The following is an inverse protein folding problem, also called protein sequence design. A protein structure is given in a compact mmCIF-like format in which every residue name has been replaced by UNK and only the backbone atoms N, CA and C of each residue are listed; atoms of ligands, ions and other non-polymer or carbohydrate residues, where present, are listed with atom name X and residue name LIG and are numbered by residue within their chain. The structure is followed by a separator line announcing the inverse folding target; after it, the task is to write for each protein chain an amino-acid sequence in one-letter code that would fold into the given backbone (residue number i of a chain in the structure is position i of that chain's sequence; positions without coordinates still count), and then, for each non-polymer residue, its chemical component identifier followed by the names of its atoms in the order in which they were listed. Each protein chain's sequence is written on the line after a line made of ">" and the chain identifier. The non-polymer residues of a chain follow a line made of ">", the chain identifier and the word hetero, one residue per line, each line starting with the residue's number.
data_IF_587478844630
#
_entry.id   IF_587478844630
#
_cell.length_a   1.000
_cell.length_b   1.000
_cell.length_c   1.000
_cell.angle_alpha   90.00
_cell.angle_beta   90.00
_cell.angle_gamma   90.00
#
_symmetry.space_group_name_H-M   'P 1'
#
loop_
_entity.id
_entity.type
_entity.pdbx_description
1 polymer ?
#
# COMPACT_ATOMS: atom_id res chain seq x y z
N UNK A 1 -51.87 -35.16 10.32
CA UNK A 1 -51.01 -34.21 8.81
C UNK A 1 -49.85 -33.56 9.42
N UNK A 2 -48.83 -33.22 9.92
CA UNK A 2 -48.15 -32.39 10.84
C UNK A 2 -46.79 -31.45 9.96
N UNK A 3 -47.31 -30.14 9.41
CA UNK A 3 -45.95 -29.63 8.78
C UNK A 3 -45.24 -29.08 10.06
N UNK A 4 -43.92 -29.71 10.08
CA UNK A 4 -43.05 -29.15 10.26
C UNK A 4 -42.20 -28.10 9.50
N UNK A 5 -42.12 -27.29 10.01
CA UNK A 5 -41.18 -25.83 9.30
C UNK A 5 -40.18 -25.52 10.22
N UNK A 6 -38.85 -26.48 9.38
CA UNK A 6 -37.76 -25.97 9.91
C UNK A 6 -37.40 -24.29 10.03
N UNK A 7 -37.24 -24.11 10.82
CA UNK A 7 -36.63 -22.51 10.66
C UNK A 7 -35.07 -22.48 10.95
N UNK A 8 -34.28 -22.36 9.99
CA UNK A 8 -32.93 -22.48 10.28
C UNK A 8 -32.46 -21.41 9.93
N UNK A 9 -32.44 -20.75 11.48
CA UNK A 9 -31.16 -19.85 12.06
C UNK A 9 -29.99 -19.53 11.73
N UNK A 10 -29.66 -18.59 10.62
CA UNK A 10 -28.34 -18.60 9.94
C UNK A 10 -27.47 -17.14 11.30
N UNK A 11 -27.06 -17.73 12.45
CA UNK A 11 -26.21 -16.92 12.80
C UNK A 11 -25.04 -16.31 11.97
N UNK A 12 -25.55 -14.72 11.91
CA UNK A 12 -24.10 -13.73 11.19
C UNK A 12 -23.31 -14.00 12.77
N UNK A 13 -22.16 -14.75 12.91
CA UNK A 13 -20.81 -14.13 13.40
C UNK A 13 -20.59 -12.99 12.79
N UNK A 14 -20.45 -12.03 13.48
CA UNK A 14 -20.25 -10.60 12.92
C UNK A 14 -18.59 -11.01 14.04
N UNK A 15 -17.54 -10.51 13.08
CA UNK A 15 -16.50 -11.33 13.82
C UNK A 15 -15.59 -9.63 14.11
N UNK A 16 -15.85 -9.18 15.44
CA UNK A 16 -15.29 -8.02 15.63
C UNK A 16 -13.67 -8.09 15.72
N UNK A 17 -12.99 -7.96 15.25
CA UNK A 17 -11.87 -7.65 15.29
C UNK A 17 -11.27 -6.94 16.35
N UNK A 18 -11.58 -7.26 17.96
CA UNK A 18 -11.41 -6.96 18.97
C UNK A 18 -9.55 -6.61 18.56
N UNK A 19 -9.04 -5.19 18.56
CA UNK A 19 -7.14 -5.60 18.16
C UNK A 19 -7.00 -5.81 19.68
N UNK A 20 -6.44 -7.31 19.71
CA UNK A 20 -5.70 -7.77 20.97
C UNK A 20 -4.87 -7.30 21.38
N UNK A 21 -4.85 -6.65 22.46
CA UNK A 21 -4.03 -6.11 23.55
C UNK A 21 -2.87 -6.91 23.80
N UNK A 22 -1.96 -6.52 22.90
CA UNK A 22 -0.91 -6.79 22.79
C UNK A 22 0.33 -6.95 24.36
N UNK A 23 0.23 -8.12 24.72
CA UNK A 23 1.28 -8.16 26.00
C UNK A 23 2.66 -8.19 26.49
N UNK A 24 3.18 -8.21 24.87
CA UNK A 24 4.67 -8.31 24.71
C UNK A 24 4.78 -7.56 23.52
N UNK A 25 6.09 -6.62 22.87
CA UNK A 25 6.29 -5.97 21.99
C UNK A 25 6.20 -7.89 20.87
N UNK A 26 6.24 -7.48 19.13
CA UNK A 26 6.27 -7.83 17.94
C UNK A 26 7.83 -8.61 18.10
N UNK A 27 7.96 -10.19 17.77
CA UNK A 27 8.95 -10.96 17.99
C UNK A 27 9.76 -10.19 16.07
N UNK A 28 10.87 -10.59 16.43
CA UNK A 28 11.60 -9.70 14.93
C UNK A 28 11.27 -10.25 13.52
N UNK A 29 10.86 -11.74 13.36
CA UNK A 29 10.20 -12.41 12.54
C UNK A 29 8.92 -11.48 12.12
N UNK A 30 8.09 -10.94 12.66
CA UNK A 30 7.01 -9.97 12.38
C UNK A 30 7.22 -8.66 12.33
N UNK A 31 8.47 -8.15 12.99
CA UNK A 31 8.98 -6.69 12.05
C UNK A 31 10.02 -6.73 10.89
N UNK A 32 10.27 -8.21 10.50
CA UNK A 32 10.85 -8.65 9.24
C UNK A 32 9.57 -8.18 8.43
N UNK A 33 8.61 -8.82 8.34
CA UNK A 33 7.37 -9.34 8.02
C UNK A 33 7.12 -7.97 7.20
N UNK A 34 7.08 -6.97 8.10
CA UNK A 34 6.08 -5.28 8.55
C UNK A 34 7.49 -5.05 7.24
N UNK A 35 8.65 -4.70 7.71
CA UNK A 35 9.56 -4.51 6.18
C UNK A 35 9.71 -4.79 5.10
N UNK A 36 9.02 -6.34 5.15
CA UNK A 36 9.40 -6.70 3.57
C UNK A 36 8.27 -6.03 3.18
N UNK A 37 6.98 -6.21 3.68
CA UNK A 37 5.64 -5.10 2.58
C UNK A 37 6.44 -3.71 2.30
N UNK A 38 6.69 -3.11 3.68
CA UNK A 38 6.67 -1.52 2.90
C UNK A 38 7.99 -1.56 2.22
N UNK A 39 9.12 -2.46 1.93
CA UNK A 39 10.03 -2.00 0.98
C UNK A 39 9.17 -2.95 -0.43
N UNK A 40 8.43 -3.46 -0.60
CA UNK A 40 7.51 -4.18 -1.87
C UNK A 40 6.75 -2.74 -1.50
N UNK A 41 5.90 -1.98 -1.40
CA UNK A 41 5.38 -1.07 -1.07
C UNK A 41 6.28 0.18 -2.24
N UNK A 42 7.37 0.67 -1.24
CA UNK A 42 8.33 1.61 -1.83
C UNK A 42 8.85 1.26 -2.80
N UNK A 43 9.17 0.24 -3.47
CA UNK A 43 9.95 -0.15 -4.69
C UNK A 43 8.62 -0.18 -5.58
N UNK A 44 7.12 -0.64 -5.58
CA UNK A 44 5.93 -0.50 -6.58
C UNK A 44 6.11 0.63 -7.03
N UNK A 45 5.82 1.76 -5.80
CA UNK A 45 5.70 3.03 -5.96
C UNK A 45 6.75 4.13 -7.02
N UNK A 46 8.28 3.47 -6.69
CA UNK A 46 8.97 3.89 -7.91
C UNK A 46 9.23 3.48 -9.41
N UNK A 47 8.52 1.96 -9.02
CA UNK A 47 8.49 1.20 -10.42
C UNK A 47 7.09 2.03 -11.34
N UNK A 48 5.44 2.53 -10.66
CA UNK A 48 4.64 3.58 -10.62
C UNK A 48 5.18 4.84 -11.76
N UNK A 49 5.67 5.18 -10.91
CA UNK A 49 6.28 6.67 -10.87
C UNK A 49 7.23 6.87 -11.99
N UNK A 50 8.17 6.05 -12.56
CA UNK A 50 9.13 6.22 -13.79
C UNK A 50 7.92 5.71 -14.66
N UNK A 51 8.10 4.57 -14.85
CA UNK A 51 6.33 3.68 -15.59
C UNK A 51 5.81 4.94 -16.02
N UNK A 52 4.69 5.49 -15.14
CA UNK A 52 3.93 6.64 -15.52
C UNK A 52 4.60 7.39 -16.78
N UNK A 53 5.86 7.95 -15.94
CA UNK A 53 6.55 9.32 -16.82
C UNK A 53 6.83 8.70 -18.11
N UNK A 54 7.79 7.42 -18.50
CA UNK A 54 7.60 6.81 -19.75
C UNK A 54 6.69 6.88 -20.42
N UNK A 55 5.40 6.37 -20.31
CA UNK A 55 4.06 6.33 -20.60
C UNK A 55 3.35 7.28 -20.87
N UNK A 56 3.67 8.78 -19.99
CA UNK A 56 3.45 10.03 -20.39
C UNK A 56 3.95 10.87 -22.13
N UNK A 57 5.12 10.69 -21.68
CA UNK A 57 6.24 11.18 -22.65
C UNK A 57 5.87 10.64 -24.11
N UNK A 58 4.84 9.59 -24.32
CA UNK A 58 4.08 9.22 -25.61
C UNK A 58 2.65 9.94 -25.95
N UNK A 59 2.48 10.40 -25.34
CA UNK A 59 1.24 11.54 -25.16
C UNK A 59 0.17 10.49 -25.74
N UNK A 60 0.12 9.64 -24.46
CA UNK A 60 -1.22 8.77 -24.25
C UNK A 60 -2.72 9.67 -25.00
N UNK A 61 -3.75 8.46 -25.75
CA UNK A 61 -4.59 9.63 -26.64
C UNK A 61 -5.52 9.45 -24.94
N UNK A 62 -6.91 10.35 -24.92
CA UNK A 62 -7.30 10.75 -23.81
C UNK A 62 -8.47 9.28 -23.70
N UNK A 63 -8.63 8.54 -22.32
CA UNK A 63 -9.58 7.76 -22.56
C UNK A 63 -8.97 6.23 -22.29
N UNK A 64 -7.53 6.08 -23.26
CA UNK A 64 -6.50 5.44 -23.20
C UNK A 64 -6.65 4.41 -21.94
N UNK A 65 -5.88 5.37 -21.22
CA UNK A 65 -5.66 4.52 -19.62
C UNK A 65 -6.93 5.00 -18.38
N UNK A 66 -7.30 4.44 -18.11
CA UNK A 66 -7.81 4.69 -16.73
C UNK A 66 -7.04 4.02 -15.20
N UNK A 67 -6.02 3.37 -15.66
CA UNK A 67 -5.28 3.01 -14.29
C UNK A 67 -3.72 2.52 -14.64
N UNK A 68 -2.73 2.68 -13.99
CA UNK A 68 -2.12 1.55 -13.98
C UNK A 68 -2.50 0.45 -12.65
N UNK A 69 -0.58 -0.68 -13.29
CA UNK A 69 -0.92 -1.51 -12.20
C UNK A 69 0.72 -1.99 -12.37
N UNK A 70 1.28 -2.39 -11.47
CA UNK A 70 2.74 -3.31 -11.18
C UNK A 70 2.88 -4.26 -10.57
N UNK A 71 3.99 -5.11 -11.09
CA UNK A 71 3.73 -6.45 -11.17
C UNK A 71 5.90 -6.45 -10.76
N UNK A 72 6.38 -7.29 -9.83
CA UNK A 72 7.80 -7.68 -9.90
C UNK A 72 7.39 -9.19 -10.33
N UNK A 73 8.15 -9.14 -11.49
CA UNK A 73 8.83 -10.82 -12.12
C UNK A 73 10.20 -11.01 -11.31
N UNK A 74 10.81 -11.68 -12.19
CA UNK A 74 12.36 -12.26 -11.71
C UNK A 74 13.20 -11.50 -12.51
N UNK A 75 12.98 -10.76 -13.28
CA UNK A 75 13.51 -10.05 -14.46
C UNK A 75 13.11 -8.11 -14.22
N UNK A 76 12.40 -8.09 -13.19
CA UNK A 76 12.17 -6.58 -12.66
C UNK A 76 10.96 -5.90 -12.72
N UNK A 77 10.78 -5.25 -12.68
CA UNK A 77 8.94 -4.66 -12.99
C UNK A 77 8.50 -4.26 -13.92
N UNK A 78 6.73 -4.88 -14.33
CA UNK A 78 6.54 -4.75 -15.52
C UNK A 78 5.43 -3.71 -15.07
N UNK A 79 4.96 -2.54 -15.32
CA UNK A 79 3.71 -1.99 -15.12
C UNK A 79 3.13 -1.40 -16.46
N UNK A 80 1.61 -1.70 -16.29
CA UNK A 80 0.65 -1.83 -17.42
C UNK A 80 0.06 -0.46 -17.32
N UNK A 81 -0.85 -0.17 -18.30
CA UNK A 81 -1.50 0.74 -18.59
C UNK A 81 -3.13 0.48 -19.28
N UNK A 82 -3.75 0.84 -18.75
CA UNK A 82 -5.02 0.68 -19.41
C UNK A 82 -6.39 0.73 -18.88
N UNK A 83 -7.67 0.02 -18.87
CA UNK A 83 -8.82 -0.03 -18.78
C UNK A 83 -9.70 -1.32 -18.72
N UNK A 84 -10.53 -1.18 -18.09
CA UNK A 84 -11.40 -2.19 -18.32
C UNK A 84 -11.85 -2.34 -19.81
N UNK A 85 -12.49 -3.02 -20.45
CA UNK A 85 -13.21 -3.47 -21.66
C UNK A 85 -14.70 -3.13 -21.33
N UNK A 86 -16.01 -2.78 -21.76
CA UNK A 86 -17.30 -2.54 -21.83
C UNK A 86 -17.63 -3.54 -20.80
N UNK A 87 -17.62 -5.11 -21.14
CA UNK A 87 -18.05 -5.68 -19.99
C UNK A 87 -17.67 -6.52 -19.01
N UNK A 88 -16.41 -5.12 -18.51
CA UNK A 88 -15.56 -5.55 -17.40
C UNK A 88 -14.99 -7.01 -17.15
N UNK A 89 -15.26 -7.73 -17.86
CA UNK A 89 -14.57 -9.55 -18.04
C UNK A 89 -13.06 -9.49 -18.73
N UNK A 90 -12.60 -8.59 -19.29
CA UNK A 90 -11.05 -8.21 -19.32
C UNK A 90 -10.51 -6.72 -19.04
N UNK A 91 -8.78 -7.19 -18.86
CA UNK A 91 -8.76 -5.48 -18.66
C UNK A 91 -7.68 -5.91 -20.12
N UNK A 92 -7.80 -4.21 -20.85
CA UNK A 92 -7.47 -3.66 -22.03
C UNK A 92 -5.97 -2.86 -21.58
N UNK A 93 -4.83 -3.62 -21.78
CA UNK A 93 -3.57 -3.06 -21.76
C UNK A 93 -3.27 -2.28 -23.13
N UNK A 94 -3.13 -0.82 -22.78
CA UNK A 94 -2.72 -0.13 -24.00
C UNK A 94 -1.39 0.29 -23.89
N UNK A 95 -0.33 0.38 -23.02
CA UNK A 95 0.48 0.39 -22.62
C UNK A 95 1.26 -0.66 -21.52
N UNK A 96 2.58 -1.56 -21.76
CA UNK A 96 3.18 -1.88 -20.96
C UNK A 96 4.88 -1.68 -21.01
N UNK A 97 5.17 -1.30 -19.61
CA UNK A 97 6.90 -0.50 -19.06
C UNK A 97 7.39 -1.88 -18.50
N UNK A 98 8.40 -1.81 -19.40
CA UNK A 98 9.27 -3.04 -18.72
C UNK A 98 10.71 -2.40 -18.14
N UNK A 99 11.02 -2.53 -16.79
CA UNK A 99 12.40 -1.98 -16.13
C UNK A 99 13.40 -2.22 -16.61
N UNK A 100 14.15 -1.36 -17.24
CA UNK A 100 15.40 -1.98 -17.67
C UNK A 100 16.85 -2.25 -16.76
N UNK A 101 17.95 -1.30 -17.00
CA UNK A 101 19.11 -1.72 -16.22
C UNK A 101 19.26 -1.29 -14.79
N UNK A 102 18.15 -0.13 -14.76
CA UNK A 102 18.14 0.70 -13.23
C UNK A 102 16.74 0.76 -12.69
N UNK A 103 16.80 0.78 -11.27
CA UNK A 103 15.43 1.07 -10.80
C UNK A 103 14.23 2.35 -11.79
N UNK A 104 14.89 3.34 -12.45
CA UNK A 104 14.21 4.45 -12.70
C UNK A 104 13.97 4.17 -14.44
N UNK A 105 14.56 3.27 -14.93
CA UNK A 105 14.64 3.29 -16.11
C UNK A 105 13.84 2.47 -17.04
N UNK A 106 12.91 2.81 -17.77
CA UNK A 106 11.32 1.54 -18.50
C UNK A 106 11.20 1.73 -20.12
N UNK A 107 11.17 0.73 -20.27
CA UNK A 107 11.32 0.71 -21.89
C UNK A 107 9.39 0.26 -22.16
N UNK A 108 8.82 1.53 -22.92
CA UNK A 108 7.50 1.56 -23.31
C UNK A 108 7.10 0.27 -24.22
N UNK A 109 6.40 -0.07 -24.35
CA UNK A 109 5.58 -1.72 -25.70
C UNK A 109 4.05 -0.80 -25.48
N UNK A 110 3.82 0.31 -26.59
CA UNK A 110 2.47 0.41 -26.91
C UNK A 110 1.58 -0.82 -27.59
N UNK A 111 0.63 -1.27 -27.28
CA UNK A 111 -0.42 -2.20 -27.48
C UNK A 111 -1.76 -1.85 -28.70
N UNK A 112 -2.14 -1.84 -30.04
CA UNK A 112 -2.48 -1.59 -30.73
C UNK A 112 -2.92 -2.41 -31.96
N UNK A 113 -4.12 -2.98 -31.63
CA UNK A 113 -4.90 -3.03 -30.56
C UNK A 113 -4.48 -3.52 -29.20
N UNK A 114 -5.19 -2.78 -28.32
CA UNK A 114 -4.68 -2.91 -26.94
C UNK A 114 -4.94 -4.12 -26.08
N UNK A 115 -3.76 -5.19 -26.03
CA UNK A 115 -4.10 -6.29 -25.34
C UNK A 115 -4.60 -6.83 -24.42
N UNK A 116 -5.77 -7.89 -25.02
CA UNK A 116 -6.82 -8.08 -23.56
C UNK A 116 -5.85 -9.15 -22.84
N UNK A 117 -6.39 -8.94 -21.42
CA UNK A 117 -5.64 -9.96 -20.31
C UNK A 117 -6.91 -10.31 -19.24
N UNK A 118 -6.52 -11.58 -19.02
CA UNK A 118 -7.64 -11.75 -17.77
C UNK A 118 -6.91 -12.35 -16.65
N UNK A 119 -5.51 -12.17 -16.52
CA UNK A 119 -4.57 -12.75 -15.41
C UNK A 119 -4.17 -11.78 -14.12
N UNK A 120 -3.30 -12.09 -13.75
CA UNK A 120 -2.98 -11.08 -12.38
C UNK A 120 -3.34 -9.27 -12.72
N UNK A 121 -3.03 -8.79 -13.53
CA UNK A 121 -3.35 -7.25 -14.29
C UNK A 121 -4.90 -7.38 -13.64
N UNK A 122 -5.67 -8.19 -14.68
CA UNK A 122 -7.00 -8.10 -14.39
C UNK A 122 -7.74 -8.07 -12.67
N UNK A 123 -6.98 -9.66 -12.24
CA UNK A 123 -7.88 -9.65 -10.70
C UNK A 123 -7.26 -8.22 -10.16
N UNK A 124 -6.26 -7.81 -10.29
CA UNK A 124 -5.80 -6.67 -9.64
C UNK A 124 -6.20 -5.64 -9.78
N UNK A 125 -6.76 -4.91 -10.60
CA UNK A 125 -7.87 -4.02 -11.41
C UNK A 125 -8.63 -3.86 -10.34
N UNK A 126 -9.84 -5.39 -10.64
CA UNK A 126 -11.24 -5.69 -9.95
C UNK A 126 -10.45 -5.21 -8.29
N UNK A 127 -9.56 -5.95 -7.84
CA UNK A 127 -9.02 -5.67 -6.33
C UNK A 127 -8.93 -4.33 -5.63
N UNK A 128 -8.77 -3.40 -6.64
CA UNK A 128 -8.66 -2.18 -6.89
C UNK A 128 -10.03 -1.38 -6.74
N UNK A 129 -11.11 -2.15 -7.38
CA UNK A 129 -12.54 -1.03 -7.66
C UNK A 129 -13.14 -1.45 -5.90
N UNK A 130 -12.83 -2.93 -5.80
CA UNK A 130 -13.47 -3.60 -4.32
C UNK A 130 -13.38 -2.92 -3.00
N UNK A 131 -11.76 -2.48 -3.07
CA UNK A 131 -11.60 -1.92 -1.80
C UNK A 131 -11.71 -0.32 -2.18
N UNK A 132 -11.42 0.64 -2.95
CA UNK A 132 -12.33 1.70 -3.48
C UNK A 132 -13.49 1.79 -3.66
N UNK A 133 -14.46 0.91 -3.33
CA UNK A 133 -15.87 0.49 -3.08
C UNK A 133 -16.13 1.03 -1.74
N UNK A 134 -15.71 0.52 -0.28
CA UNK A 134 -15.53 0.12 0.47
C UNK A 134 -14.44 1.95 1.24
N UNK A 135 -13.57 1.79 0.67
CA UNK A 135 -12.53 2.94 1.64
C UNK A 135 -13.45 4.43 1.92
N UNK A 136 -13.14 4.76 3.31
CA UNK A 136 -13.59 6.02 3.53
C UNK A 136 -12.63 7.18 3.95
N UNK A 137 -12.04 7.38 2.73
CA UNK A 137 -11.15 8.87 3.34
C UNK A 137 -11.38 10.46 3.16
N UNK A 138 -10.19 11.13 3.30
CA UNK A 138 -10.55 12.35 3.11
C UNK A 138 -11.14 12.82 1.35
N UNK A 139 -11.30 14.21 1.87
CA UNK A 139 -11.38 14.29 -0.15
C UNK A 139 -10.22 14.73 -0.34
N UNK A 140 -9.45 13.84 -1.19
CA UNK A 140 -8.21 14.35 -1.57
C UNK A 140 -7.57 13.10 -2.72
N UNK A 141 -6.82 13.00 -3.47
CA UNK A 141 -5.76 11.96 -3.91
C UNK A 141 -5.59 11.16 -3.47
N UNK A 142 -5.56 10.19 -3.46
CA UNK A 142 -5.03 8.67 -3.27
C UNK A 142 -4.18 7.96 -4.13
N UNK A 143 -3.11 7.47 -4.13
CA UNK A 143 -2.33 6.50 -4.50
C UNK A 143 -2.78 4.89 -4.33
N UNK A 144 -2.67 4.28 -5.16
CA UNK A 144 -3.26 2.29 -5.11
C UNK A 144 -2.41 2.02 -5.66
N UNK A 145 -1.69 0.78 -4.65
CA UNK A 145 -0.96 -0.41 -4.67
C UNK A 145 -1.03 -1.48 -4.76
N UNK A 146 -1.03 -2.26 -5.38
CA UNK A 146 -1.67 -3.73 -5.37
C UNK A 146 -0.80 -4.96 -5.12
N UNK A 147 0.19 -5.08 -4.43
CA UNK A 147 1.10 -6.17 -3.97
C UNK A 147 0.40 -8.07 -3.79
N UNK A 148 0.80 -9.04 -4.26
CA UNK A 148 0.43 -10.37 -3.94
C UNK A 148 0.72 -10.80 -2.05
N UNK A 149 -0.52 -11.10 -1.42
CA UNK A 149 -0.55 -11.49 -0.60
C UNK A 149 0.30 -13.11 -0.42
N UNK A 150 1.06 -13.33 0.97
CA UNK A 150 0.54 -14.64 1.12
C UNK A 150 -0.81 -15.61 1.04
N UNK A 151 -0.80 -17.03 1.23
CA UNK A 151 -2.15 -17.71 0.59
C UNK A 151 -3.13 -16.92 -0.25
N UNK A 152 -3.06 -17.22 -1.29
CA UNK A 152 -3.73 -16.54 -2.15
C UNK A 152 -4.94 -15.36 -2.83
N UNK A 153 -4.03 -14.19 -1.79
CA UNK A 153 -4.97 -12.70 -2.01
C UNK A 153 -3.98 -12.10 -1.80
N UNK A 154 -4.50 -10.59 -2.43
CA UNK A 154 -3.73 -9.01 -3.10
C UNK A 154 -4.18 -8.42 -2.09
N UNK A 155 -2.88 -7.94 -1.52
CA UNK A 155 -2.80 -6.47 -0.50
C UNK A 155 -2.68 -5.06 -1.48
N UNK A 156 -4.25 -4.37 -1.06
CA UNK A 156 -4.40 -3.59 -2.06
C UNK A 156 -4.15 -2.39 -0.69
N UNK A 157 -2.93 -1.12 -0.76
CA UNK A 157 -2.42 0.16 -0.32
C UNK A 157 -3.49 1.52 -0.76
N UNK A 158 -3.90 1.99 0.25
CA UNK A 158 -4.63 3.13 -0.10
C UNK A 158 -3.98 3.79 0.19
N UNK A 159 -2.73 4.81 0.20
CA UNK A 159 -2.38 5.83 0.58
C UNK A 159 -2.66 7.21 0.08
N UNK A 160 -1.95 8.05 0.88
CA UNK A 160 -2.67 9.97 0.57
C UNK A 160 -1.61 9.63 -0.63
N UNK A 161 -1.92 11.00 -1.74
CA UNK A 161 -1.36 10.91 -2.75
C UNK A 161 -0.13 12.41 -2.75
N UNK A 162 0.77 12.61 -2.41
CA UNK A 162 1.61 13.83 -2.71
C UNK A 162 1.23 14.69 -3.52
N UNK A 163 0.40 15.99 -3.28
CA UNK A 163 0.24 16.88 -3.89
C UNK A 163 0.67 18.17 -3.62
N UNK A 164 2.10 18.30 -3.06
CA UNK A 164 3.64 19.62 -3.42
C UNK A 164 4.24 18.58 -3.06
N UNK A 165 5.13 19.30 -3.70
CA UNK A 165 6.24 18.85 -3.76
C UNK A 165 7.17 19.28 -2.58
N UNK A 166 7.97 18.52 -1.53
CA UNK A 166 8.69 18.10 -0.19
C UNK A 166 7.45 18.35 0.65
N UNK A 167 6.55 18.39 0.93
CA UNK A 167 5.86 18.06 1.55
C UNK A 167 4.98 16.16 1.50
N UNK A 168 4.67 15.37 2.23
CA UNK A 168 5.13 13.96 2.57
C UNK A 168 3.45 13.97 3.24
N UNK A 169 2.65 13.65 2.45
CA UNK A 169 1.77 13.30 3.71
C UNK A 169 1.77 11.85 4.32
N UNK A 170 1.97 11.62 5.24
CA UNK A 170 1.61 10.40 6.50
C UNK A 170 0.61 10.12 6.65
N UNK A 171 0.24 8.90 7.07
CA UNK A 171 -1.25 8.25 7.36
C UNK A 171 -2.14 8.26 6.93
N UNK A 172 -3.42 7.87 7.65
CA UNK A 172 -4.88 8.26 6.75
C UNK A 172 -4.72 7.05 6.24
N UNK A 173 -4.05 6.17 5.81
CA UNK A 173 -3.95 4.87 4.79
C UNK A 173 -4.40 3.62 5.12
N UNK A 174 -5.30 2.89 3.85
CA UNK A 174 -5.29 1.48 4.26
C UNK A 174 -5.43 0.57 3.72
N UNK A 175 -4.77 -0.83 4.28
CA UNK A 175 -4.07 -1.98 3.41
C UNK A 175 -5.86 -2.82 3.71
N UNK A 176 -5.81 -3.93 1.97
CA UNK A 176 -7.27 -4.51 2.03
C UNK A 176 -6.14 -5.55 2.07
N UNK A 177 -7.16 -6.80 2.68
CA UNK A 177 -6.55 -8.18 2.02
C UNK A 177 -7.54 -8.47 1.07
N UNK A 178 -7.48 -8.40 -0.11
CA UNK A 178 -8.46 -8.82 -1.27
C UNK A 178 -8.49 -10.31 -1.42
N UNK A 179 -9.33 -11.07 -2.14
CA UNK A 179 -9.38 -12.54 -2.16
C UNK A 179 -8.96 -12.23 -3.72
N UNK A 180 -8.17 -13.76 -3.88
CA UNK A 180 -7.22 -13.71 -5.69
C UNK A 180 -8.15 -13.11 -6.64
N UNK A 181 -9.52 -13.39 -6.79
CA UNK A 181 -10.34 -13.10 -8.10
C UNK A 181 -10.83 -11.40 -7.88
N UNK A 182 -10.09 -10.54 -6.90
CA UNK A 182 -10.56 -9.64 -6.51
C UNK A 182 -12.07 -8.70 -6.49
N UNK A 183 -12.45 -9.77 -5.78
CA UNK A 183 -14.14 -9.35 -5.75
C UNK A 183 -14.27 -8.96 -3.97
N UNK A 184 -14.07 -9.87 -3.21
CA UNK A 184 -14.26 -9.97 -1.85
C UNK A 184 -12.98 -9.22 -1.05
N UNK A 185 -13.39 -8.25 -0.15
CA UNK A 185 -12.52 -7.81 1.44
C UNK A 185 -12.34 -9.08 2.41
N UNK A 186 -11.44 -9.46 2.25
CA UNK A 186 -10.90 -10.25 3.55
C UNK A 186 -10.59 -9.92 4.42
N UNK A 187 -9.96 -8.79 5.19
CA UNK A 187 -9.78 -8.35 5.67
C UNK A 187 -9.75 -6.08 5.34
N UNK A 188 -9.69 -5.33 6.31
CA UNK A 188 -9.46 -3.70 6.24
C UNK A 188 -8.77 -3.90 7.42
N UNK A 189 -7.41 -3.16 7.14
CA UNK A 189 -6.53 -2.42 7.93
C UNK A 189 -6.41 -1.13 8.06
N UNK A 190 -6.57 -0.22 8.90
CA UNK A 190 -6.62 1.22 9.52
C UNK A 190 -5.35 0.98 9.66
N UNK A 191 -4.16 1.73 8.78
CA UNK A 191 -3.39 1.72 9.67
C UNK A 191 -2.82 2.96 10.38
N UNK A 192 -3.00 3.93 9.72
CA UNK A 192 -3.27 5.18 10.66
C UNK A 192 -4.92 5.96 10.87
N UNK A 193 -4.62 6.74 11.81
CA UNK A 193 -6.27 7.56 11.42
C UNK A 193 -6.35 8.74 10.87
N UNK A 194 -5.30 9.61 11.02
CA UNK A 194 -4.84 10.69 10.75
C UNK A 194 -3.68 11.19 9.54
N UNK A 195 -3.98 12.18 8.72
CA UNK A 195 -2.74 12.19 7.91
C UNK A 195 -2.11 13.54 8.53
N UNK A 196 -0.81 13.13 8.45
CA UNK A 196 0.28 14.59 9.32
C UNK A 196 0.97 15.03 7.55
N UNK A 197 0.78 15.97 7.29
CA UNK A 197 1.71 16.95 6.51
C UNK A 197 2.99 16.73 6.61
N UNK A 198 4.14 16.14 6.22
CA UNK A 198 5.26 16.15 6.90
C UNK A 198 6.21 16.97 6.22
N UNK A 199 6.45 18.08 6.23
CA UNK A 199 7.49 19.27 5.75
C UNK A 199 9.07 18.76 5.93
N UNK A 200 9.79 18.84 5.22
CA UNK A 200 11.52 19.00 5.04
C UNK A 200 11.33 20.24 5.53
N UNK A 201 12.08 20.87 7.12
CA UNK A 201 12.54 21.82 7.24
C UNK A 201 13.25 22.78 6.25
N UNK A 202 12.65 24.09 6.25
CA UNK A 202 13.75 24.89 5.20
C UNK A 202 14.94 25.13 5.29
N UNK A 203 15.52 25.02 4.15
CA UNK A 203 16.92 25.28 4.20
C UNK A 203 18.09 24.28 5.16
N UNK A 204 17.56 22.88 5.03
CA UNK A 204 18.10 21.60 5.35
C UNK A 204 18.29 20.92 4.57
N UNK A 205 19.79 20.45 4.43
CA UNK A 205 19.94 19.22 3.39
C UNK A 205 19.98 17.74 4.10
N UNK A 206 19.79 17.91 5.36
CA UNK A 206 19.68 16.85 6.62
C UNK A 206 18.67 16.92 7.21
N UNK A 207 18.37 15.83 8.03
CA UNK A 207 17.01 15.48 9.10
C UNK A 207 17.37 14.13 9.91
N UNK A 208 17.51 14.70 11.46
CA UNK A 208 18.32 13.91 12.01
C UNK A 208 17.34 12.54 12.55
N UNK A 209 16.38 13.00 12.79
CA UNK A 209 15.06 12.13 12.41
C UNK A 209 14.02 12.45 12.61
N UNK A 210 12.51 11.79 12.22
CA UNK A 210 11.19 12.02 11.83
C UNK A 210 10.89 11.20 13.44
N UNK A 211 9.52 11.88 14.10
CA UNK A 211 9.03 11.05 15.08
C UNK A 211 7.54 11.15 14.39
N UNK A 212 6.86 10.39 15.01
CA UNK A 212 5.28 10.58 15.10
C UNK A 212 4.66 9.30 16.26
N UNK A 213 3.14 9.89 16.71
CA UNK A 213 2.71 8.70 17.42
C UNK A 213 1.81 7.32 16.92
N UNK A 214 1.77 6.18 16.59
CA UNK A 214 0.89 5.51 16.11
C UNK A 214 -0.16 5.12 17.38
N UNK A 215 -1.24 5.44 16.60
CA UNK A 215 -2.67 4.99 18.20
C UNK A 215 -3.72 4.13 17.95
N UNK A 216 -3.35 3.15 16.17
CA UNK A 216 -4.39 1.97 16.07
C UNK A 216 -4.17 0.57 16.76
N UNK A 217 -2.45 0.63 16.97
CA UNK A 217 -2.01 -0.39 17.47
C UNK A 217 -0.88 -0.25 18.03
N UNK A 218 -0.20 -1.71 18.39
CA UNK A 218 0.93 -0.90 19.16
C UNK A 218 2.04 -1.73 18.78
N UNK A 219 1.84 -1.70 17.36
CA UNK A 219 3.06 -2.55 16.29
C UNK A 219 3.47 -1.12 15.29
N UNK A 220 4.36 -1.06 14.75
CA UNK A 220 4.89 -0.15 13.34
C UNK A 220 3.95 -0.75 12.13
N UNK A 221 3.30 0.01 11.25
CA UNK A 221 2.64 -0.42 10.21
C UNK A 221 3.71 -0.48 8.66
N UNK A 222 3.04 -1.31 8.05
CA UNK A 222 3.82 -1.11 6.39
C UNK A 222 3.80 0.47 5.81
N UNK A 223 3.15 1.13 6.13
CA UNK A 223 3.67 2.22 5.88
C UNK A 223 4.50 2.98 6.16
N UNK A 224 4.86 3.23 7.61
CA UNK A 224 5.87 2.99 8.03
C UNK A 224 7.00 3.49 7.58
N UNK A 225 7.46 2.13 7.24
CA UNK A 225 8.89 1.93 6.66
C UNK A 225 8.71 2.22 4.86
N UNK A 226 7.18 2.70 4.37
CA UNK A 226 6.96 3.37 2.26
C UNK A 226 7.54 4.39 3.00
N UNK A 227 7.19 5.30 3.92
CA UNK A 227 7.36 6.72 4.19
C UNK A 227 8.88 6.63 4.30
N UNK A 228 9.50 5.95 5.06
CA UNK A 228 10.62 6.50 5.43
C UNK A 228 11.39 5.83 4.64
N UNK A 229 11.35 5.02 3.32
CA UNK A 229 11.93 4.84 1.84
C UNK A 229 12.06 5.86 1.22
N UNK A 230 10.34 6.33 0.66
CA UNK A 230 10.49 7.44 -0.28
C UNK A 230 10.67 8.61 -0.25
N UNK A 231 11.06 9.06 0.87
CA UNK A 231 10.98 10.78 1.75
C UNK A 231 12.20 11.19 1.60
N UNK A 232 12.20 12.27 1.18
CA UNK A 232 13.55 13.04 0.71
C UNK A 232 13.80 14.47 1.75
N UNK A 233 14.98 14.89 2.00
CA UNK A 233 15.82 13.78 2.34
C UNK A 233 15.76 12.41 3.43
N UNK A 234 16.39 11.40 3.04
CA UNK A 234 16.49 10.28 3.60
C UNK A 234 16.61 10.13 5.63
N UNK A 235 15.60 9.58 6.52
CA UNK A 235 16.21 9.97 7.49
C UNK A 235 15.49 8.51 8.46
N UNK A 236 16.09 8.09 9.67
CA UNK A 236 14.71 7.41 10.05
C UNK A 236 13.69 8.02 10.94
N UNK A 237 12.49 6.95 11.67
CA UNK A 237 11.51 7.80 11.86
C UNK A 237 12.13 6.73 13.21
N UNK A 238 11.03 7.40 14.40
CA UNK A 238 10.57 7.18 15.46
C UNK A 238 9.40 6.80 15.57
N UNK A 239 8.73 6.17 16.32
CA UNK A 239 7.19 5.38 15.98
C UNK A 239 7.22 5.16 17.69
N UNK A 240 6.43 6.08 18.30
CA UNK A 240 6.17 6.11 19.91
C UNK A 240 4.55 5.42 19.82
N UNK A 241 4.07 4.11 20.35
CA UNK A 241 3.04 3.45 20.42
C UNK A 241 2.37 3.90 21.80
N UNK A 242 1.57 2.95 22.27
CA UNK A 242 0.88 3.28 23.70
C UNK A 242 1.93 2.55 24.83
N UNK A 243 2.68 1.35 24.47
CA UNK A 243 3.27 0.67 25.13
C UNK A 243 4.67 0.58 24.48
N UNK A 244 5.09 0.38 23.15
CA UNK A 244 6.85 0.52 23.15
C UNK A 244 7.30 1.45 22.10
N UNK A 245 8.02 1.98 21.77
CA UNK A 245 8.86 2.58 21.06
C UNK A 245 9.52 1.72 19.93
N UNK A 246 9.46 2.00 18.61
CA UNK A 246 10.31 1.62 17.64
C UNK A 246 11.01 2.29 16.61
N UNK A 247 12.07 1.89 16.03
CA UNK A 247 12.93 3.00 15.16
C UNK A 247 12.70 2.29 13.56
N UNK A 248 12.43 2.92 12.47
CA UNK A 248 12.73 2.88 11.39
C UNK A 248 13.89 3.22 10.80
N UNK A 249 14.90 2.30 10.44
CA UNK A 249 15.99 2.76 9.99
C UNK A 249 16.26 3.78 8.55
N UNK A 250 17.04 4.07 7.90
CA UNK A 250 17.24 4.51 6.37
C UNK A 250 16.97 3.44 5.20
N UNK A 251 16.84 2.49 5.65
CA UNK A 251 17.05 1.16 5.11
C UNK A 251 15.71 0.67 4.79
N UNK A 252 14.52 1.12 5.73
CA UNK A 252 13.33 0.44 6.40
C UNK A 252 13.55 -0.68 7.54
N UNK A 253 14.63 -0.51 7.54
CA UNK A 253 14.50 -1.83 9.07
C UNK A 253 14.07 -1.18 10.26
N UNK A 254 13.30 -2.22 10.69
CA UNK A 254 12.33 -2.10 11.96
C UNK A 254 13.07 -2.21 12.91
N UNK A 255 13.66 -1.86 14.15
CA UNK A 255 13.86 -2.13 15.45
C UNK A 255 13.15 -1.52 16.88
N UNK A 256 13.04 -2.33 17.71
CA UNK A 256 11.94 -2.68 18.59
C UNK A 256 13.35 -1.85 19.79
N UNK A 257 12.96 -0.82 20.67
CA UNK A 257 14.32 0.35 21.46
C UNK A 257 13.54 -0.05 23.16
N UNK A 258 12.84 0.23 22.95
CA UNK A 258 11.98 0.04 24.23
C UNK A 258 10.14 0.07 24.90
N UNK A 259 10.12 -0.04 25.92
CA UNK A 259 8.64 0.06 26.75
C UNK A 259 8.82 1.89 26.57
N UNK A 260 7.13 2.05 25.91
CA UNK A 260 7.07 3.81 26.69
C UNK A 260 7.71 4.21 27.91
N UNK A 261 6.97 3.56 28.74
CA UNK A 261 7.16 3.85 30.46
C UNK A 261 9.40 3.83 31.00
N UNK A 262 9.89 3.34 29.80
CA UNK A 262 10.84 2.94 30.18
C UNK A 262 12.05 4.10 29.42
N UNK A 263 11.55 4.49 28.14
CA UNK A 263 11.51 5.85 26.96
C UNK A 263 11.65 6.89 27.93
N UNK A 264 10.28 7.12 28.32
CA UNK A 264 10.41 8.70 29.08
C UNK A 264 10.69 8.52 30.25
N UNK A 265 11.49 7.56 31.38
CA UNK A 265 12.46 7.99 32.19
C UNK A 265 13.56 8.02 32.04
N UNK A 266 13.95 7.86 30.33
CA UNK A 266 15.67 8.29 30.40
C UNK A 266 15.77 9.47 29.84
N UNK A 267 15.03 10.16 30.19
CA UNK A 267 14.65 11.89 29.44
C UNK A 267 14.63 12.64 30.82
#
# INVERSE_FOLDING_TARGET
>A
MSNLASLILATLLLATMASAQRNAPPGEAELAEITGRGRQLAEYDVAAWHATDAVVALSPPEGSVARYLARKTDAGWVVVFGRFNEKRDKFLVAYEATQGGSPTEFKVRKHEPPKETTDFFFFAAKAIDTALADFKGEQRPYNVAVLPAKANGLYVYVVPAQTKQGIYPHGGDVRYLISQDGVKVIEKRRMHNSILEMAAPANTDSIAAGFHTAVVDDIPEDTDVFYVLVRKPAAPEWIGTRKYVYKVEVDGTIKYVSTMDAFIKKK
#
